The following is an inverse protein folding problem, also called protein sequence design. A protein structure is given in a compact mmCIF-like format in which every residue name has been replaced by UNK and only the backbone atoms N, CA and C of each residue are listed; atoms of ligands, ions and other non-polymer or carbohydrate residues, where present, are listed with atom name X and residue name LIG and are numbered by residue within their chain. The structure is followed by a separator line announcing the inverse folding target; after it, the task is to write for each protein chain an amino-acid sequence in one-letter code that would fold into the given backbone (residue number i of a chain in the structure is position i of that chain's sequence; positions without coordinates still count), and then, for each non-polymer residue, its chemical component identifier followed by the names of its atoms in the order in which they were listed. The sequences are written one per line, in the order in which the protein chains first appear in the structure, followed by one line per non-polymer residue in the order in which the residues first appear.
data_IF_802520085005
#
_entry.id   IF_802520085005
#
_cell.length_a   1.000
_cell.length_b   1.000
_cell.length_c   1.000
_cell.angle_alpha   90.00
_cell.angle_beta   90.00
_cell.angle_gamma   90.00
#
_symmetry.space_group_name_H-M   'P 1'
#
loop_
_entity.id
_entity.type
_entity.pdbx_description
1 polymer ?
#
# COMPACT_ATOMS: atom_id res chain seq x y z
N UNK A 1 26.08 -9.08 -19.32
CA UNK A 1 25.76 -10.24 -18.42
C UNK A 1 25.04 -10.34 -17.77
N UNK A 2 24.06 -10.97 -17.36
CA UNK A 2 22.61 -11.51 -16.80
C UNK A 2 22.79 -12.30 -15.44
N UNK A 3 23.41 -11.76 -15.03
CA UNK A 3 23.80 -11.64 -13.12
C UNK A 3 23.42 -11.27 -11.93
N UNK A 4 22.29 -10.19 -12.56
CA UNK A 4 21.81 -9.59 -11.40
C UNK A 4 21.73 -9.80 -10.01
N UNK A 5 21.15 -11.29 -10.17
CA UNK A 5 20.59 -12.08 -8.87
C UNK A 5 21.55 -12.93 -8.28
N UNK A 6 22.98 -12.79 -8.08
CA UNK A 6 24.05 -13.56 -7.71
C UNK A 6 24.83 -11.88 -7.16
N UNK A 7 24.79 -10.52 -7.35
CA UNK A 7 25.31 -9.85 -6.56
C UNK A 7 26.94 -9.94 -7.02
N UNK A 8 27.15 -10.40 -8.07
CA UNK A 8 28.31 -10.08 -8.39
C UNK A 8 28.64 -9.01 -9.39
N UNK A 9 27.75 -7.96 -9.52
CA UNK A 9 28.10 -7.20 -10.89
C UNK A 9 29.42 -6.70 -11.24
N UNK A 10 29.91 -6.75 -12.33
CA UNK A 10 31.49 -6.06 -12.22
C UNK A 10 31.56 -5.01 -12.46
N UNK A 11 30.56 -3.92 -12.55
CA UNK A 11 30.64 -3.00 -12.90
C UNK A 11 29.54 -1.94 -12.08
N UNK A 12 29.59 -2.80 -10.61
CA UNK A 12 28.55 -2.01 -9.40
C UNK A 12 27.38 -1.34 -9.76
N UNK A 13 26.59 -2.21 -10.85
CA UNK A 13 25.13 -1.47 -11.22
C UNK A 13 23.94 -2.18 -10.10
N UNK A 14 24.38 -3.55 -10.65
CA UNK A 14 23.27 -4.72 -10.00
C UNK A 14 24.06 -5.30 -8.50
N UNK A 15 24.64 -5.16 -7.81
CA UNK A 15 25.15 -5.35 -6.60
C UNK A 15 24.92 -4.32 -5.23
N UNK A 16 25.10 -5.27 -3.92
CA UNK A 16 24.99 -4.69 -2.80
C UNK A 16 25.97 -4.64 -2.29
N UNK A 17 27.13 -5.05 -2.98
CA UNK A 17 28.93 -5.50 -1.97
C UNK A 17 29.77 -3.83 -2.28
N UNK A 18 30.34 -3.36 -1.27
CA UNK A 18 30.43 -2.04 -1.06
C UNK A 18 31.80 -2.14 -2.31
N UNK A 19 32.94 -2.97 -2.30
CA UNK A 19 33.50 -3.26 -3.06
C UNK A 19 33.64 -3.15 -4.75
N UNK A 20 32.60 -4.03 -5.11
CA UNK A 20 31.81 -3.91 -6.58
C UNK A 20 31.16 -2.94 -6.52
N UNK A 21 30.51 -2.21 -5.77
CA UNK A 21 29.87 -0.39 -5.97
C UNK A 21 30.75 0.46 -6.15
N UNK A 22 32.04 0.06 -5.92
CA UNK A 22 33.01 1.04 -6.13
C UNK A 22 33.28 1.16 -7.60
N UNK A 23 33.33 0.01 -8.28
CA UNK A 23 33.58 0.46 -9.69
C UNK A 23 32.37 0.78 -10.75
N UNK A 24 31.10 1.57 -10.16
CA UNK A 24 30.28 2.13 -10.93
C UNK A 24 30.66 3.49 -11.19
N UNK A 25 30.81 3.30 -12.69
CA UNK A 25 31.84 5.00 -13.12
C UNK A 25 30.47 5.64 -14.27
N UNK A 26 29.34 5.13 -14.01
CA UNK A 26 28.03 6.30 -14.54
C UNK A 26 27.78 7.45 -13.99
N UNK A 27 27.32 8.05 -14.79
CA UNK A 27 27.04 9.89 -14.43
C UNK A 27 25.36 10.28 -14.66
N UNK A 28 25.62 10.92 -14.23
CA UNK A 28 23.60 11.48 -14.71
C UNK A 28 24.08 11.94 -15.80
N UNK A 29 25.10 12.37 -16.22
CA UNK A 29 25.30 13.13 -17.70
C UNK A 29 25.20 12.04 -18.61
N UNK A 30 25.74 10.93 -18.67
CA UNK A 30 25.56 9.58 -19.48
C UNK A 30 24.08 9.36 -19.74
N UNK A 31 23.41 9.24 -18.52
CA UNK A 31 22.20 9.28 -19.09
C UNK A 31 20.94 10.57 -19.77
N UNK A 32 21.45 11.69 -19.49
CA UNK A 32 21.03 12.54 -19.98
C UNK A 32 21.00 13.11 -21.57
N UNK A 33 23.05 12.50 -21.61
CA UNK A 33 23.09 12.44 -23.63
C UNK A 33 22.10 11.06 -24.31
N UNK A 34 22.42 10.00 -23.53
CA UNK A 34 21.29 9.21 -24.03
C UNK A 34 20.08 9.47 -24.31
N UNK A 35 19.35 10.08 -23.88
CA UNK A 35 17.75 10.77 -24.09
C UNK A 35 17.94 11.84 -24.74
N UNK A 36 18.90 12.75 -24.54
CA UNK A 36 19.14 13.65 -26.25
C UNK A 36 19.35 13.00 -27.40
N UNK A 37 20.11 11.95 -27.35
CA UNK A 37 20.11 11.33 -28.68
C UNK A 37 19.21 10.80 -29.30
N UNK A 38 18.49 10.01 -28.14
CA UNK A 38 16.72 9.45 -28.66
C UNK A 38 15.76 10.37 -28.97
N UNK A 39 16.13 11.65 -28.33
CA UNK A 39 14.96 12.56 -28.53
C UNK A 39 15.65 13.22 -30.09
N UNK A 40 17.08 13.36 -30.08
CA UNK A 40 17.10 13.95 -31.41
C UNK A 40 16.70 12.81 -32.40
N UNK A 41 17.16 11.88 -33.05
CA UNK A 41 16.82 10.82 -33.70
C UNK A 41 15.18 10.49 -33.47
N UNK A 42 14.00 10.63 -32.65
CA UNK A 42 12.64 10.57 -33.11
C UNK A 42 12.24 12.02 -33.65
N UNK A 43 13.01 13.30 -33.25
CA UNK A 43 12.81 14.50 -34.15
C UNK A 43 12.65 14.04 -35.86
N UNK A 44 14.33 14.04 -35.81
CA UNK A 44 14.75 13.66 -37.41
C UNK A 44 13.51 11.97 -37.92
N UNK A 45 13.35 11.40 -37.41
CA UNK A 45 12.06 10.33 -37.78
C UNK A 45 10.64 10.83 -38.10
N UNK A 46 10.11 12.39 -36.95
CA UNK A 46 9.12 12.94 -37.11
C UNK A 46 9.05 13.75 -38.47
N UNK A 47 10.54 14.60 -38.69
CA UNK A 47 10.82 15.51 -39.92
C UNK A 47 10.45 14.26 -41.33
N UNK A 48 10.89 13.39 -41.28
CA UNK A 48 10.96 12.75 -42.44
C UNK A 48 9.31 11.92 -42.57
N UNK A 49 8.62 12.10 -41.47
CA UNK A 49 7.11 11.59 -41.55
C UNK A 49 6.56 13.23 -41.61
N UNK A 50 7.26 14.15 -42.05
CA UNK A 50 6.58 15.74 -42.12
C UNK A 50 5.64 16.25 -40.59
N UNK A 51 5.98 15.51 -39.76
CA UNK A 51 5.38 15.83 -38.58
C UNK A 51 6.40 16.41 -37.43
N UNK A 52 5.83 17.96 -37.09
CA UNK A 52 5.85 18.95 -36.14
C UNK A 52 6.11 19.00 -35.07
N UNK A 53 4.99 18.20 -34.27
CA UNK A 53 4.92 17.83 -32.60
C UNK A 53 4.26 16.76 -32.51
N UNK A 54 5.03 15.60 -31.35
CA UNK A 54 5.02 14.46 -30.94
C UNK A 54 3.68 14.22 -30.98
N UNK A 55 2.51 14.89 -30.09
CA UNK A 55 1.23 14.94 -30.05
C UNK A 55 0.22 14.55 -31.14
N UNK A 56 0.83 14.75 -32.55
CA UNK A 56 0.51 14.53 -33.92
C UNK A 56 0.87 13.16 -34.25
N UNK A 57 1.61 12.97 -34.19
CA UNK A 57 1.83 11.00 -33.74
C UNK A 57 1.24 10.00 -33.10
N UNK A 58 0.85 10.40 -31.66
CA UNK A 58 0.00 9.51 -30.67
C UNK A 58 -1.02 8.92 -31.90
N UNK A 59 -1.22 7.74 -31.69
CA UNK A 59 -2.34 6.94 -32.29
C UNK A 59 -2.32 6.78 -33.62
N UNK A 60 -1.65 7.57 -34.07
CA UNK A 60 -1.63 7.52 -36.02
C UNK A 60 -1.04 6.35 -36.45
N UNK A 61 -1.89 5.21 -36.30
CA UNK A 61 -1.17 3.85 -36.80
C UNK A 61 -1.58 3.70 -38.43
N UNK A 62 -1.95 4.84 -39.10
CA UNK A 62 -1.42 5.10 -40.14
C UNK A 62 -0.93 5.38 -41.19
N UNK A 63 0.11 5.98 -40.21
CA UNK A 63 1.85 5.87 -40.84
C UNK A 63 2.58 4.62 -40.26
N UNK A 64 2.22 3.96 -40.09
CA UNK A 64 2.39 2.49 -39.92
C UNK A 64 2.19 1.26 -41.00
N UNK A 65 3.36 0.86 -41.45
CA UNK A 65 2.74 -0.49 -42.32
C UNK A 65 3.88 -1.89 -41.80
N UNK A 66 2.92 -3.12 -42.08
CA UNK A 66 3.61 -4.40 -41.97
C UNK A 66 4.52 -4.41 -43.09
N UNK A 67 5.94 -4.35 -42.88
CA UNK A 67 6.55 -4.70 -43.93
C UNK A 67 6.73 -6.33 -44.43
N UNK A 68 6.61 -6.40 -45.99
CA UNK A 68 6.69 -7.38 -46.48
C UNK A 68 7.46 -7.95 -46.52
N UNK A 69 9.14 -7.30 -47.02
CA UNK A 69 10.36 -7.73 -47.79
C UNK A 69 11.25 -8.72 -46.35
N UNK A 70 10.69 -9.58 -45.48
CA UNK A 70 11.26 -10.31 -44.53
C UNK A 70 11.17 -11.51 -44.75
N UNK A 71 12.68 -12.43 -44.73
CA UNK A 71 12.93 -13.60 -45.88
C UNK A 71 12.83 -14.55 -44.86
N UNK A 72 12.39 -14.36 -43.43
CA UNK A 72 12.32 -14.82 -42.38
C UNK A 72 11.11 -16.13 -42.62
N UNK A 73 10.73 -17.64 -43.33
CA UNK A 73 9.86 -18.49 -43.22
C UNK A 73 8.24 -17.72 -42.07
N UNK A 74 8.65 -17.91 -40.86
CA UNK A 74 7.89 -17.49 -39.75
C UNK A 74 7.19 -16.31 -39.62
N UNK A 75 7.82 -15.33 -40.32
CA UNK A 75 7.41 -14.05 -40.67
C UNK A 75 6.03 -14.02 -40.73
N UNK A 76 5.65 -14.82 -42.18
CA UNK A 76 4.75 -14.82 -43.05
C UNK A 76 3.62 -15.11 -42.20
N UNK A 77 3.78 -16.30 -40.98
CA UNK A 77 2.62 -16.33 -39.77
C UNK A 77 2.26 -15.21 -39.38
N UNK A 78 2.96 -14.34 -39.03
CA UNK A 78 2.75 -13.10 -38.27
C UNK A 78 1.20 -12.16 -38.91
N UNK A 79 0.72 -12.12 -38.17
CA UNK A 79 -0.77 -11.22 -38.47
C UNK A 79 -0.80 -9.69 -37.39
N UNK A 80 -0.76 -8.86 -38.51
CA UNK A 80 -0.22 -7.41 -37.32
C UNK A 80 -1.74 -6.73 -37.32
N UNK A 81 -2.78 -7.19 -38.15
CA UNK A 81 -4.10 -6.49 -38.26
C UNK A 81 -4.63 -5.90 -36.84
N UNK A 82 -4.46 -6.66 -35.74
CA UNK A 82 -5.09 -6.29 -34.06
C UNK A 82 -4.19 -5.17 -33.97
N UNK A 83 -2.65 -4.94 -33.90
CA UNK A 83 -1.66 -3.88 -33.84
C UNK A 83 -1.72 -2.42 -35.15
N UNK A 84 -2.14 -3.02 -35.98
CA UNK A 84 -2.42 -2.02 -36.92
C UNK A 84 -4.11 -1.23 -37.49
N UNK A 85 -4.85 -1.87 -35.90
CA UNK A 85 -6.16 -1.40 -36.10
C UNK A 85 -6.24 -0.31 -36.01
N UNK A 86 -6.98 0.55 -37.23
CA UNK A 86 -7.22 2.06 -36.52
C UNK A 86 -8.78 2.13 -35.55
N UNK A 87 -8.63 2.30 -34.37
CA UNK A 87 -9.89 2.57 -33.69
C UNK A 87 -10.68 3.32 -34.34
N UNK A 88 -12.02 3.18 -33.72
CA UNK A 88 -12.97 4.03 -34.38
C UNK A 88 -12.52 5.40 -33.80
N UNK A 89 -14.47 6.19 -34.24
CA UNK A 89 -14.11 7.81 -34.01
C UNK A 89 -14.04 7.59 -32.58
N UNK A 90 -13.31 8.94 -32.30
CA UNK A 90 -13.02 9.59 -31.29
C UNK A 90 -11.50 10.06 -30.95
N UNK A 91 -11.44 10.44 -30.07
CA UNK A 91 -9.75 11.49 -30.10
C UNK A 91 -8.78 10.45 -29.42
N UNK A 92 -7.43 10.58 -30.27
CA UNK A 92 -6.71 9.23 -30.13
C UNK A 92 -5.65 10.04 -29.05
N UNK A 93 -5.59 10.98 -28.48
CA UNK A 93 -4.98 11.34 -27.38
C UNK A 93 -5.37 11.71 -26.41
N UNK A 94 -4.82 11.98 -24.99
CA UNK A 94 -5.03 11.87 -23.28
C UNK A 94 -5.57 13.47 -23.68
N UNK A 95 -6.30 14.07 -23.77
CA UNK A 95 -7.52 15.42 -23.58
C UNK A 95 -7.88 15.24 -21.92
N UNK A 96 -8.10 14.74 -21.35
CA UNK A 96 -8.99 14.88 -20.34
C UNK A 96 -7.83 14.74 -18.87
N UNK A 97 -8.08 15.15 -17.72
CA UNK A 97 -7.34 15.66 -16.22
C UNK A 97 -8.55 14.36 -15.56
N UNK A 98 -7.72 13.52 -14.94
CA UNK A 98 -8.89 12.56 -14.02
C UNK A 98 -9.21 13.04 -12.89
N UNK A 99 -10.66 13.57 -12.78
CA UNK A 99 -11.17 13.91 -11.51
C UNK A 99 -11.35 12.47 -10.47
N UNK A 100 -10.71 12.49 -9.06
CA UNK A 100 -10.81 11.42 -8.35
C UNK A 100 -11.59 11.24 -7.34
N UNK A 101 -12.54 12.97 -7.18
CA UNK A 101 -13.87 13.01 -6.64
C UNK A 101 -13.05 12.75 -4.95
N UNK A 102 -11.69 13.52 -4.80
CA UNK A 102 -11.45 13.91 -3.43
C UNK A 102 -12.06 15.23 -2.69
N UNK A 103 -13.04 15.81 -3.45
CA UNK A 103 -13.46 17.14 -3.11
C UNK A 103 -14.97 16.55 -1.67
N UNK A 104 -15.71 15.10 -1.72
CA UNK A 104 -16.40 14.44 -1.12
C UNK A 104 -15.66 13.72 -0.03
N UNK A 105 -14.55 13.27 -0.16
CA UNK A 105 -13.68 12.64 1.18
C UNK A 105 -13.74 13.72 2.69
N UNK A 106 -14.15 13.00 3.41
CA UNK A 106 -14.29 12.63 4.85
C UNK A 106 -13.35 13.57 5.78
N UNK A 107 -11.80 13.12 4.96
CA UNK A 107 -10.48 13.58 5.56
C UNK A 107 -10.82 15.70 5.08
N UNK A 108 -11.36 16.07 4.03
CA UNK A 108 -11.24 17.20 4.16
C UNK A 108 -12.29 17.86 5.88
N UNK A 109 -12.21 17.44 6.08
CA UNK A 109 -13.53 17.64 7.14
C UNK A 109 -12.68 17.21 8.09
N UNK A 110 -12.03 16.47 8.33
CA UNK A 110 -11.41 16.13 9.54
C UNK A 110 -9.67 17.10 9.54
N UNK A 111 -9.70 17.18 8.13
CA UNK A 111 -8.50 18.40 8.11
C UNK A 111 -8.66 19.84 8.82
N UNK A 112 -9.95 20.19 8.25
CA UNK A 112 -10.63 21.69 8.62
C UNK A 112 -10.56 21.42 9.86
N UNK A 113 -11.21 20.15 11.23
CA UNK A 113 -11.35 20.52 12.20
C UNK A 113 -9.80 20.17 13.14
N UNK A 114 -9.15 19.30 12.49
CA UNK A 114 -7.58 19.13 12.88
C UNK A 114 -6.65 20.61 13.07
N UNK A 115 -7.25 21.79 12.29
CA UNK A 115 -5.97 22.97 12.01
C UNK A 115 -5.45 23.32 12.77
N UNK A 116 -6.37 23.90 13.99
CA UNK A 116 -5.54 23.53 16.00
C UNK A 116 -4.26 23.18 15.28
N UNK A 117 -4.18 21.67 15.53
CA UNK A 117 -2.99 20.77 15.78
C UNK A 117 -2.10 20.80 14.80
N UNK A 118 -2.30 21.08 13.62
CA UNK A 118 -1.65 21.13 12.18
C UNK A 118 -1.04 22.65 11.99
N UNK A 119 -1.59 23.77 13.15
CA UNK A 119 -1.01 25.09 12.55
C UNK A 119 0.18 25.51 14.21
N UNK A 120 -0.71 25.16 15.33
CA UNK A 120 -0.16 25.44 16.49
C UNK A 120 0.38 24.33 17.06
N UNK A 121 0.32 22.85 16.68
CA UNK A 121 0.59 21.80 17.98
C UNK A 121 -0.51 21.21 18.69
N UNK A 122 -1.16 21.91 18.68
CA UNK A 122 -2.61 21.79 19.79
C UNK A 122 -3.15 20.26 20.20
N UNK A 123 -3.18 20.12 20.91
CA UNK A 123 -4.31 18.67 21.16
C UNK A 123 -5.66 18.68 20.72
N UNK A 124 -6.24 18.20 20.20
CA UNK A 124 -7.30 18.59 19.65
C UNK A 124 -8.41 17.22 19.62
N UNK A 125 -9.36 17.38 20.19
CA UNK A 125 -10.24 15.85 20.64
C UNK A 125 -11.90 16.23 19.75
N UNK A 126 -12.27 15.36 18.68
CA UNK A 126 -13.67 15.48 18.17
C UNK A 126 -14.43 14.32 17.74
N UNK A 127 -15.52 14.19 18.10
CA UNK A 127 -16.30 13.38 17.63
C UNK A 127 -16.76 13.36 16.10
N UNK A 128 -16.39 12.31 15.27
CA UNK A 128 -17.33 12.14 13.54
C UNK A 128 -18.07 10.99 13.10
N UNK A 129 -19.26 11.13 12.63
CA UNK A 129 -19.73 9.97 11.95
C UNK A 129 -19.06 9.25 10.84
N UNK A 130 -18.92 7.90 10.81
CA UNK A 130 -18.43 7.37 9.65
C UNK A 130 -19.31 6.04 9.04
N UNK A 131 -19.05 5.99 7.60
CA UNK A 131 -20.05 5.22 7.10
C UNK A 131 -18.96 4.39 6.26
N UNK A 132 -19.38 3.32 5.51
CA UNK A 132 -18.74 2.05 4.73
C UNK A 132 -18.25 3.07 3.49
N UNK A 133 -19.48 3.82 3.34
CA UNK A 133 -18.87 4.88 1.83
C UNK A 133 -17.52 5.84 2.08
N UNK A 134 -17.37 5.95 3.10
CA UNK A 134 -16.03 6.85 3.62
C UNK A 134 -14.86 5.78 3.84
N UNK A 135 -14.21 6.18 2.24
CA UNK A 135 -12.96 5.09 2.13
C UNK A 135 -11.85 5.94 2.67
N UNK A 136 -10.58 5.05 2.61
CA UNK A 136 -9.27 5.48 2.91
C UNK A 136 -9.27 6.77 4.43
N UNK A 137 -10.12 6.77 5.41
CA UNK A 137 -10.13 7.65 6.65
C UNK A 137 -9.21 8.20 6.91
N UNK A 138 -8.35 9.24 7.23
CA UNK A 138 -7.20 9.97 8.01
C UNK A 138 -6.21 9.84 7.07
N UNK A 139 -6.16 9.22 5.66
CA UNK A 139 -4.86 8.87 4.87
C UNK A 139 -4.69 10.71 4.35
N UNK A 140 -5.53 11.36 3.97
CA UNK A 140 -5.44 12.78 3.74
C UNK A 140 -5.12 13.43 5.05
N UNK A 141 -5.38 13.49 6.00
CA UNK A 141 -5.19 13.87 7.31
C UNK A 141 -3.56 13.65 7.78
N UNK A 142 -3.33 12.63 7.65
CA UNK A 142 -2.00 11.45 7.99
C UNK A 142 -0.91 12.15 7.19
N UNK A 143 -1.78 12.25 5.50
CA UNK A 143 -0.35 13.54 4.66
C UNK A 143 -0.43 14.93 5.03
N UNK A 144 -0.99 15.41 5.62
CA UNK A 144 -1.02 16.71 6.19
C UNK A 144 -0.46 17.05 7.37
N UNK A 145 -0.40 15.80 7.96
CA UNK A 145 0.96 15.86 8.91
C UNK A 145 2.24 15.34 8.60
N UNK A 146 2.51 14.65 7.75
CA UNK A 146 3.91 14.04 7.00
C UNK A 146 4.05 15.88 6.28
N UNK A 147 3.76 16.23 5.25
CA UNK A 147 3.64 17.15 4.84
C UNK A 147 4.47 18.24 5.79
N UNK A 148 3.64 18.40 6.77
CA UNK A 148 4.24 19.52 8.04
C UNK A 148 5.40 19.16 8.67
N UNK A 149 5.74 17.71 9.14
CA UNK A 149 5.79 17.47 10.55
C UNK A 149 7.46 15.77 10.24
N UNK A 150 7.18 16.09 8.66
CA UNK A 150 8.15 14.39 8.29
C UNK A 150 7.80 13.21 9.09
N UNK A 151 8.12 12.16 9.50
CA UNK A 151 8.08 11.31 9.81
C UNK A 151 7.80 10.95 11.37
N UNK A 152 8.46 12.14 12.29
CA UNK A 152 8.43 12.30 13.68
C UNK A 152 6.60 12.63 13.75
N UNK A 153 6.11 13.03 12.79
CA UNK A 153 4.51 13.19 13.04
C UNK A 153 4.41 14.23 14.24
N UNK A 154 3.08 14.20 14.76
CA UNK A 154 3.32 14.91 16.03
C UNK A 154 3.17 14.39 17.14
N UNK A 155 3.32 15.15 18.27
CA UNK A 155 3.27 14.43 20.02
C UNK A 155 1.85 13.11 19.82
N UNK A 156 2.55 12.13 20.42
CA UNK A 156 1.45 11.26 20.75
C UNK A 156 0.17 11.79 21.14
N UNK A 157 -1.13 11.25 20.76
CA UNK A 157 -2.35 12.07 20.95
C UNK A 157 -2.67 13.05 21.17
N UNK A 158 -1.57 13.67 20.26
CA UNK A 158 -2.38 15.16 19.60
C UNK A 158 -3.66 15.26 18.79
N UNK A 159 -4.25 14.12 18.11
CA UNK A 159 -5.19 14.17 17.40
C UNK A 159 -6.43 13.11 17.87
N UNK A 160 -6.94 13.00 18.44
CA UNK A 160 -7.33 12.31 18.99
C UNK A 160 -9.12 12.32 18.30
N UNK A 161 -9.62 11.18 17.40
CA UNK A 161 -10.84 11.44 16.66
C UNK A 161 -11.66 9.82 16.79
N UNK A 162 -12.74 10.52 17.82
CA UNK A 162 -13.38 9.15 18.06
C UNK A 162 -14.77 9.35 16.82
N UNK A 163 -15.00 8.18 16.49
CA UNK A 163 -15.43 7.84 15.13
C UNK A 163 -16.84 6.93 15.58
N UNK A 164 -18.10 7.01 15.39
CA UNK A 164 -19.22 6.17 15.39
C UNK A 164 -19.74 6.27 14.08
N UNK A 165 -19.53 4.60 13.90
CA UNK A 165 -20.70 4.05 12.85
C UNK A 165 -19.63 2.63 11.89
N UNK A 166 -19.44 2.26 10.94
CA UNK A 166 -18.76 1.86 10.37
C UNK A 166 -17.78 2.14 9.34
N UNK A 167 -16.35 1.91 9.55
CA UNK A 167 -15.15 2.29 8.65
C UNK A 167 -15.35 2.11 7.22
N UNK A 168 -15.46 2.46 6.12
CA UNK A 168 -15.02 1.58 4.74
C UNK A 168 -13.27 1.39 5.09
N UNK A 169 -13.65 0.75 3.23
CA UNK A 169 -12.58 0.76 2.93
C UNK A 169 -11.02 1.15 3.28
N UNK A 170 -9.87 0.63 4.13
CA UNK A 170 -8.45 1.43 4.58
C UNK A 170 -8.81 2.11 5.70
N UNK A 171 -9.70 1.82 5.59
CA UNK A 171 -9.58 3.06 7.43
C UNK A 171 -8.63 2.97 7.85
N UNK A 172 -7.95 4.21 8.39
CA UNK A 172 -6.61 4.70 9.03
C UNK A 172 -5.74 4.39 8.38
N UNK A 173 -5.44 4.37 6.77
CA UNK A 173 -4.17 4.05 6.00
C UNK A 173 -3.19 5.01 5.80
N UNK A 174 -2.15 4.50 6.38
CA UNK A 174 -1.30 5.30 6.28
C UNK A 174 -0.81 6.37 7.82
N UNK A 175 -2.39 6.12 8.92
CA UNK A 175 -2.42 6.96 10.20
C UNK A 175 -0.47 7.62 10.51
N UNK A 176 -0.47 8.89 10.57
CA UNK A 176 0.77 9.07 11.36
C UNK A 176 0.81 9.38 12.55
N UNK A 177 2.02 9.24 13.35
CA UNK A 177 2.29 9.30 14.40
C UNK A 177 1.81 10.40 15.12
N UNK A 178 1.10 10.57 16.26
CA UNK A 178 0.27 11.31 16.77
C UNK A 178 -1.43 11.98 16.58
N UNK A 179 -1.74 10.70 15.52
CA UNK A 179 -2.94 10.75 15.60
C UNK A 179 -3.76 9.37 16.12
N UNK A 180 -4.65 9.44 16.92
CA UNK A 180 -5.90 8.26 17.64
C UNK A 180 -6.52 8.37 16.46
N UNK A 181 -7.46 7.59 15.64
CA UNK A 181 -8.67 7.12 15.39
C UNK A 181 -9.70 6.23 16.39
N UNK A 182 -10.22 6.39 17.54
CA UNK A 182 -10.67 5.83 18.20
C UNK A 182 -12.58 5.33 17.42
N UNK A 183 -12.64 3.97 16.98
CA UNK A 183 -13.65 3.63 16.01
C UNK A 183 -14.83 2.91 16.81
N UNK A 184 -16.01 3.43 17.29
CA UNK A 184 -16.92 2.84 17.74
C UNK A 184 -18.05 2.32 16.82
N UNK A 185 -17.82 1.04 16.42
CA UNK A 185 -19.03 0.18 15.66
C UNK A 185 -17.77 -0.76 14.87
N UNK A 186 -17.32 -0.87 13.76
CA UNK A 186 -16.67 -2.18 13.12
C UNK A 186 -15.78 -1.30 11.40
N UNK A 187 -15.39 -2.04 11.23
CA UNK A 187 -14.33 -1.24 9.86
C UNK A 187 -14.12 -2.49 9.08
N UNK A 188 -13.92 -2.13 7.85
CA UNK A 188 -13.61 -2.84 6.67
C UNK A 188 -12.95 -3.35 6.38
N UNK A 189 -12.25 -3.96 5.13
CA UNK A 189 -10.74 -4.56 4.69
C UNK A 189 -9.59 -3.55 4.70
N UNK A 190 -8.60 -3.77 4.76
CA UNK A 190 -7.45 -3.08 5.21
C UNK A 190 -7.61 -1.99 6.25
N UNK A 191 -7.55 -1.81 6.86
CA UNK A 191 -7.97 -1.39 8.22
C UNK A 191 -6.44 -0.95 9.17
N UNK A 192 -5.57 -0.27 9.22
CA UNK A 192 -4.79 0.45 9.45
C UNK A 192 -3.72 -0.11 8.17
N UNK A 193 -4.08 -0.16 6.88
CA UNK A 193 -2.83 -0.45 5.91
C UNK A 193 -1.55 0.14 5.76
N UNK A 194 -0.58 -0.12 5.80
CA UNK A 194 0.93 0.40 6.21
C UNK A 194 0.66 1.76 7.23
N UNK A 195 0.00 1.72 8.07
CA UNK A 195 0.41 1.84 9.61
C UNK A 195 1.52 2.19 10.00
N UNK A 196 2.05 4.22 10.36
CA UNK A 196 2.86 4.49 10.34
C UNK A 196 3.30 5.18 11.91
N UNK A 197 3.08 4.77 12.33
CA UNK A 197 3.00 5.68 14.00
C UNK A 197 1.76 5.92 14.86
N UNK A 198 0.57 5.86 13.94
CA UNK A 198 -0.91 6.14 14.62
C UNK A 198 -1.00 5.39 15.61
N UNK A 199 -2.42 6.05 16.23
CA UNK A 199 -2.86 4.70 16.54
C UNK A 199 -4.24 4.53 15.98
N UNK A 200 -4.96 2.93 15.77
CA UNK A 200 -5.98 2.82 15.77
C UNK A 200 -6.72 2.33 16.30
N UNK A 201 -7.95 2.25 16.94
CA UNK A 201 -8.91 1.33 17.81
C UNK A 201 -9.88 0.95 17.59
N UNK A 202 -10.77 0.04 17.31
CA UNK A 202 -11.83 -1.00 16.54
C UNK A 202 -12.76 -1.07 17.83
N UNK A 203 -13.82 -0.83 18.50
CA UNK A 203 -14.55 -1.81 19.60
C UNK A 203 -16.30 -1.71 19.41
N UNK A 204 -16.78 -2.75 19.48
CA UNK A 204 -18.42 -2.71 18.85
C UNK A 204 -18.83 -1.44 19.76
N UNK A 205 -20.39 -0.77 19.50
CA UNK A 205 -20.85 -0.30 20.02
C UNK A 205 -21.41 -1.02 21.14
N UNK A 206 -21.75 0.25 22.35
CA UNK A 206 -22.42 -0.77 23.75
C UNK A 206 -24.05 -1.09 23.39
N UNK A 207 -24.44 -0.73 22.20
CA UNK A 207 -25.61 -1.89 22.08
C UNK A 207 -25.40 -2.71 20.81
N UNK A 208 -24.31 -3.17 21.19
CA UNK A 208 -24.34 -4.25 20.70
C UNK A 208 -24.08 -5.25 21.70
N UNK A 209 -25.02 -6.48 20.97
CA UNK A 209 -25.59 -7.89 22.50
C UNK A 209 -24.92 -9.09 22.20
N UNK A 210 -23.77 -9.07 21.53
CA UNK A 210 -23.18 -10.08 20.89
C UNK A 210 -22.12 -10.31 21.89
N UNK A 211 -20.81 -11.20 22.04
CA UNK A 211 -19.23 -11.52 22.58
C UNK A 211 -18.11 -10.71 21.59
N UNK A 212 -17.64 -10.15 21.58
CA UNK A 212 -16.36 -9.26 20.86
C UNK A 212 -16.12 -10.31 20.26
N UNK A 213 -15.65 -11.13 21.35
CA UNK A 213 -14.48 -12.20 21.04
C UNK A 213 -14.71 -13.73 19.74
N UNK A 214 -16.11 -13.32 19.33
CA UNK A 214 -16.41 -14.56 18.77
C UNK A 214 -17.02 -13.85 17.60
N UNK A 215 -16.81 -12.35 17.48
CA UNK A 215 -17.17 -11.61 15.92
C UNK A 215 -16.79 -10.56 15.62
N UNK A 216 -17.13 -10.61 14.01
CA UNK A 216 -15.85 -10.20 13.08
C UNK A 216 -15.99 -8.28 13.03
N UNK A 217 -14.91 -7.83 13.72
CA UNK A 217 -15.12 -6.45 14.02
C UNK A 217 -14.08 -5.52 12.84
N UNK A 218 -13.15 -6.15 12.10
CA UNK A 218 -12.60 -5.78 11.29
C UNK A 218 -12.26 -6.51 9.99
N UNK A 219 -12.00 -6.14 8.95
CA UNK A 219 -12.11 -7.35 7.58
C UNK A 219 -10.78 -7.41 7.37
N UNK A 220 -10.27 -8.09 6.56
CA UNK A 220 -9.16 -8.76 5.65
C UNK A 220 -8.09 -7.88 5.61
N UNK A 221 -6.66 -8.59 5.50
CA UNK A 221 -5.35 -7.56 5.23
C UNK A 221 -4.93 -6.78 5.67
N UNK A 222 -5.62 -6.69 7.34
CA UNK A 222 -5.61 -5.50 8.48
C UNK A 222 -4.07 -5.12 8.39
N UNK A 223 -3.83 -4.22 9.00
CA UNK A 223 -2.15 -3.55 8.99
C UNK A 223 -1.10 -4.18 7.93
N UNK A 224 -1.76 -4.45 6.49
CA UNK A 224 -0.80 -4.70 5.11
C UNK A 224 0.41 -3.76 5.24
N UNK A 225 1.64 -4.12 5.54
CA UNK A 225 2.46 -3.48 5.63
C UNK A 225 2.92 -2.84 6.38
N UNK A 226 2.11 -2.30 7.65
CA UNK A 226 2.55 -1.71 8.80
C UNK A 226 4.30 -1.77 9.05
N UNK A 227 4.56 -0.20 9.44
CA UNK A 227 5.71 -0.11 9.66
C UNK A 227 6.19 0.33 11.28
N UNK A 228 5.20 0.79 11.44
CA UNK A 228 5.63 1.48 13.29
C UNK A 228 3.62 1.56 13.28
N UNK A 229 3.65 1.66 14.97
CA UNK A 229 1.92 2.50 15.36
C UNK A 229 1.22 0.92 16.02
N UNK A 230 0.04 1.58 16.77
CA UNK A 230 -0.41 0.76 17.64
C UNK A 230 -2.09 0.49 16.83
N UNK A 231 -2.42 -0.89 17.00
CA UNK A 231 -3.34 -1.19 16.80
C UNK A 231 -4.32 -2.19 18.06
N UNK A 232 -5.71 -1.87 17.52
CA UNK A 232 -6.36 -2.35 19.33
C UNK A 232 -7.92 -2.86 18.42
N UNK A 233 -7.97 -4.13 18.72
CA UNK A 233 -9.14 -4.45 17.94
C UNK A 233 -10.08 -5.09 19.15
N UNK A 234 -11.03 -4.80 19.73
CA UNK A 234 -12.33 -5.79 20.31
C UNK A 234 -12.64 -6.15 19.77
N UNK A 235 -12.76 -7.64 18.89
CA UNK A 235 -13.00 -8.26 18.39
C UNK A 235 -12.60 -9.28 17.20
N UNK A 236 -12.83 -9.97 16.53
CA UNK A 236 -12.31 -11.07 15.18
C UNK A 236 -11.93 -10.08 14.11
N UNK A 237 -10.37 -10.25 13.70
CA UNK A 237 -9.83 -9.86 12.33
C UNK A 237 -10.24 -11.14 11.24
N UNK A 238 -10.42 -10.57 10.01
CA UNK A 238 -10.82 -11.44 8.78
C UNK A 238 -9.49 -12.15 8.66
N UNK A 239 -9.23 -12.42 7.17
CA UNK A 239 -7.93 -13.14 6.88
C UNK A 239 -6.87 -12.17 6.67
N UNK A 240 -5.26 -13.06 6.88
CA UNK A 240 -4.60 -12.18 6.28
C UNK A 240 -3.92 -11.05 7.32
N UNK A 241 -4.92 -11.07 8.85
CA UNK A 241 -4.30 -10.21 9.92
C UNK A 241 -2.56 -9.94 9.82
N UNK A 242 -2.29 -8.77 10.05
CA UNK A 242 -0.96 -8.40 10.00
C UNK A 242 0.04 -9.01 8.74
N UNK A 243 -0.42 -9.21 8.04
CA UNK A 243 0.46 -9.50 6.78
C UNK A 243 1.67 -8.60 6.28
N UNK A 244 2.58 -8.80 6.37
CA UNK A 244 3.80 -8.20 5.99
C UNK A 244 4.09 -7.29 6.75
N UNK A 245 3.49 -7.08 8.27
CA UNK A 245 3.82 -6.06 9.39
C UNK A 245 5.54 -5.68 10.02
N UNK A 246 5.76 -5.05 9.67
CA UNK A 246 7.26 -4.82 9.59
C UNK A 246 7.82 -4.07 10.74
N UNK A 247 6.58 -3.60 11.74
CA UNK A 247 6.94 -3.16 13.40
C UNK A 247 5.86 -2.34 13.91
N UNK A 248 4.42 -2.44 13.67
CA UNK A 248 3.86 -2.22 14.62
C UNK A 248 3.34 -3.25 15.13
N UNK A 249 2.49 -2.66 16.18
CA UNK A 249 2.23 -3.90 17.58
C UNK A 249 0.60 -3.79 17.27
N UNK A 250 -0.48 -4.82 17.66
CA UNK A 250 -1.16 -5.29 17.49
C UNK A 250 -2.43 -6.44 18.77
N UNK A 251 -3.11 -5.64 19.31
CA UNK A 251 -3.90 -6.60 20.42
C UNK A 251 -5.68 -7.15 18.59
N UNK A 252 -5.82 -8.31 18.82
CA UNK A 252 -7.27 -8.28 18.62
C UNK A 252 -7.47 -9.70 19.44
N UNK A 253 -8.77 -10.08 18.97
CA UNK A 253 -9.64 -11.39 19.79
C UNK A 253 -9.48 -12.30 19.31
N UNK A 254 -9.21 -12.36 17.78
CA UNK A 254 -8.94 -13.69 16.99
C UNK A 254 -8.85 -13.25 15.57
N UNK A 255 -8.16 -14.06 14.86
CA UNK A 255 -7.82 -13.77 13.51
C UNK A 255 -8.45 -15.38 12.56
N UNK A 256 -8.74 -14.80 10.96
CA UNK A 256 -8.82 -15.87 10.30
C UNK A 256 -7.62 -16.47 9.91
N UNK A 257 -7.10 -16.72 8.08
CA UNK A 257 -6.33 -17.74 7.69
C UNK A 257 -5.24 -16.69 7.64
N UNK A 258 -4.03 -17.50 7.62
CA UNK A 258 -3.03 -16.39 7.38
C UNK A 258 -2.61 -15.30 8.05
N UNK A 259 -2.91 -15.61 9.10
CA UNK A 259 -2.42 -14.45 10.78
C UNK A 259 -0.95 -14.36 10.41
N UNK A 260 -0.67 -13.33 10.26
CA UNK A 260 1.08 -12.72 10.49
C UNK A 260 1.74 -12.99 9.09
N UNK A 261 1.32 -13.36 7.98
CA UNK A 261 1.85 -14.14 6.96
C UNK A 261 3.16 -13.17 6.08
N UNK A 262 4.09 -13.37 6.24
CA UNK A 262 5.50 -12.24 5.62
C UNK A 262 5.88 -11.60 6.70
N UNK A 263 5.14 -11.65 8.37
CA UNK A 263 5.91 -10.39 8.99
C UNK A 263 7.06 -10.54 9.51
N UNK A 264 7.51 -9.15 9.32
CA UNK A 264 9.31 -8.88 9.33
C UNK A 264 9.86 -8.29 10.15
N UNK A 265 8.69 -7.43 11.48
CA UNK A 265 8.60 -7.04 12.48
C UNK A 265 7.71 -6.39 13.13
N UNK A 266 7.69 -5.68 14.41
CA UNK A 266 6.87 -5.93 14.87
C UNK A 266 5.67 -6.89 16.16
N UNK A 267 5.07 -6.90 17.00
CA UNK A 267 4.28 -7.29 18.08
C UNK A 267 2.85 -8.04 17.66
N UNK A 268 2.40 -8.66 17.61
CA UNK A 268 1.05 -8.87 17.42
C UNK A 268 0.35 -10.20 18.78
N UNK A 269 -0.27 -9.53 19.25
CA UNK A 269 -1.22 -10.22 20.55
C UNK A 269 -2.68 -10.77 20.24
N UNK A 270 -2.91 -12.25 19.35
CA UNK A 270 -4.18 -12.73 19.45
C UNK A 270 -4.67 -13.44 20.72
N UNK A 271 -6.10 -12.85 20.82
CA UNK A 271 -6.58 -12.93 22.38
C UNK A 271 -7.56 -14.54 22.10
N UNK A 272 -7.39 -15.05 21.25
CA UNK A 272 -8.46 -15.88 20.51
C UNK A 272 -8.06 -16.78 19.37
N UNK A 273 -8.98 -17.40 18.67
CA UNK A 273 -8.86 -18.20 17.83
C UNK A 273 -8.56 -18.17 16.64
N UNK A 274 -7.40 -18.63 15.56
CA UNK A 274 -6.74 -17.88 14.79
C UNK A 274 -6.84 -19.23 13.65
N UNK A 275 -6.89 -19.15 12.47
CA UNK A 275 -7.48 -19.73 11.34
C UNK A 275 -5.63 -20.08 11.13
N UNK A 276 -5.87 -21.30 9.74
CA UNK A 276 -4.91 -22.24 9.16
C UNK A 276 -4.07 -21.40 8.77
N UNK A 277 -2.40 -21.50 8.73
CA UNK A 277 -1.46 -21.10 8.10
C UNK A 277 -1.23 -20.13 8.44
N UNK A 278 -1.22 -19.87 9.87
CA UNK A 278 0.11 -18.80 10.31
C UNK A 278 1.15 -18.73 10.72
N UNK A 279 1.79 -17.34 10.92
CA UNK A 279 3.11 -17.05 10.37
C UNK A 279 3.82 -17.42 9.22
N UNK A 280 2.94 -18.07 8.12
CA UNK A 280 3.74 -18.32 7.19
C UNK A 280 4.47 -17.20 6.37
N UNK A 281 5.64 -17.92 5.90
CA UNK A 281 6.87 -16.90 5.57
C UNK A 281 7.04 -15.24 6.64
N UNK A 282 6.90 -15.66 7.76
CA UNK A 282 6.90 -14.67 8.55
C UNK A 282 8.78 -14.87 9.27
N UNK A 283 9.17 -13.76 8.71
CA UNK A 283 10.80 -14.18 9.01
C UNK A 283 11.42 -13.23 10.09
N UNK A 284 10.43 -12.44 11.30
CA UNK A 284 11.14 -11.52 12.00
C UNK A 284 9.76 -11.00 12.93
N UNK A 285 10.12 -10.38 13.74
CA UNK A 285 8.88 -9.61 14.76
C UNK A 285 7.94 -10.89 15.88
N UNK A 286 7.19 -10.66 17.04
CA UNK A 286 7.03 -11.49 17.71
C UNK A 286 4.94 -11.76 17.56
N UNK A 287 4.74 -12.72 17.70
CA UNK A 287 3.24 -13.20 17.98
C UNK A 287 3.11 -14.16 19.43
N UNK A 288 2.08 -13.03 19.58
CA UNK A 288 1.58 -13.96 21.19
C UNK A 288 0.01 -14.49 20.75
N UNK A 289 0.02 -15.71 20.97
CA UNK A 289 -1.45 -16.29 20.88
C UNK A 289 -1.88 -17.12 22.05
N UNK A 290 -3.12 -16.70 22.08
CA UNK A 290 -3.80 -17.15 23.46
C UNK A 290 -4.17 -18.40 23.02
N UNK A 291 -3.86 -19.83 23.09
CA UNK A 291 -4.18 -20.76 22.55
C UNK A 291 -5.64 -21.68 23.78
N UNK A 292 -6.86 -21.35 23.74
CA UNK A 292 -7.42 -21.61 24.13
C UNK A 292 -7.86 -22.84 23.84
N UNK A 293 -8.51 -23.86 23.20
CA UNK A 293 -8.23 -24.92 22.27
C UNK A 293 -7.01 -25.74 22.27
N UNK A 294 -5.76 -25.88 22.19
CA UNK A 294 -4.67 -25.91 22.31
C UNK A 294 -4.35 -26.66 21.00
N UNK A 295 -4.87 -26.34 19.57
CA UNK A 295 -4.46 -26.60 18.63
C UNK A 295 -4.19 -25.36 17.57
N UNK A 296 -3.50 -24.50 18.79
CA UNK A 296 -2.82 -23.46 17.50
C UNK A 296 -1.54 -24.03 16.79
N UNK A 297 -0.90 -24.93 17.07
CA UNK A 297 0.42 -25.66 16.93
C UNK A 297 0.34 -26.49 15.53
N UNK A 298 -1.23 -27.26 15.06
CA UNK A 298 -1.83 -27.53 14.14
C UNK A 298 -1.92 -26.46 13.13
N UNK A 299 -2.29 -25.08 13.21
CA UNK A 299 -2.85 -24.15 12.11
C UNK A 299 -1.72 -23.06 11.93
N UNK A 300 -0.55 -23.87 13.01
CA UNK A 300 0.97 -22.64 12.39
C UNK A 300 1.35 -23.21 11.61
N UNK A 301 2.08 -22.51 10.89
CA UNK A 301 3.30 -22.72 9.58
C UNK A 301 4.81 -22.38 10.31
N UNK A 302 5.27 -23.78 10.49
CA UNK A 302 6.52 -23.64 11.25
C UNK A 302 7.38 -23.64 10.25
N UNK A 303 7.35 -23.27 8.89
CA UNK A 303 8.60 -23.28 8.30
C UNK A 303 9.56 -22.29 8.09
N UNK A 304 9.51 -20.90 9.23
CA UNK A 304 10.65 -20.18 9.47
C UNK A 304 10.10 -19.48 10.85
N UNK A 305 9.31 -20.12 11.43
CA UNK A 305 8.98 -19.59 12.82
C UNK A 305 9.30 -20.47 14.09
N UNK A 306 9.36 -20.28 15.42
CA UNK A 306 9.36 -21.35 16.53
C UNK A 306 8.30 -21.07 17.53
N UNK A 307 7.92 -22.31 18.16
CA UNK A 307 6.74 -22.28 18.95
C UNK A 307 7.24 -22.34 20.19
N UNK A 308 7.23 -21.16 21.15
CA UNK A 308 7.53 -21.61 22.67
C UNK A 308 6.40 -21.49 23.35
N UNK A 309 6.43 -22.02 24.49
CA UNK A 309 5.37 -21.72 26.00
C UNK A 309 5.78 -20.54 26.88
N UNK A 310 5.13 -20.06 27.06
CA UNK A 310 5.18 -18.55 28.21
C UNK A 310 4.31 -18.54 28.72
#
# INVERSE_FOLDING_TARGET
MRKCHLNTCPVGIATQDPRLRKLFSGTPEHVINYFFFLAEEVRVLMAQLGVRRFEDLVGRVELLRARQDVPHWKAHAIDLRRVLAVPGAGVRRHEQTQDHGLERALDRKLIERARPALESGERVHFIQDVRNVHRSVGAMLSGEVARRFGSEGLPDDTLHIQMEGSGGQSFAAFLAHGITLYLIGDANDYTGKGLCGGRVVVRPSIDFRGEAADNIIVGNTVLYGATAGEAFFRGVAGERFAVRNSGATAVVEGCGDHGCEYMTGGTVLVLGATGRNFAAGMSGGVAYVYDNDGQFARRCNTAMVALDKV
#
